data_IF_757741830841
#
_entry.id   IF_757741830841
#
_cell.length_a   1.000
_cell.length_b   1.000
_cell.length_c   1.000
_cell.angle_alpha   90.00
_cell.angle_beta   90.00
_cell.angle_gamma   90.00
#
_symmetry.space_group_name_H-M   'P 1'
#
loop_
_entity.id
_entity.type
_entity.pdbx_description
1 polymer ?
#
# COMPACT_ATOMS: atom_id res chain seq x y z
N UNK A 1 -6.38 14.37 -0.28
CA UNK A 1 -6.70 13.54 0.62
C UNK A 1 -5.87 13.22 1.93
N UNK A 2 -5.81 13.02 2.77
CA UNK A 2 -5.17 12.30 4.08
C UNK A 2 -5.48 10.79 3.85
N UNK A 3 -4.29 9.85 3.33
CA UNK A 3 -4.08 8.77 3.23
C UNK A 3 -3.95 7.83 4.50
N UNK A 4 -4.17 8.91 5.50
CA UNK A 4 -3.87 8.29 7.06
C UNK A 4 -4.93 7.24 7.38
N UNK A 5 -4.79 6.61 7.90
CA UNK A 5 -6.55 5.55 8.19
C UNK A 5 -5.60 4.52 9.25
N UNK A 6 -7.01 4.87 10.29
CA UNK A 6 -6.45 3.77 11.19
C UNK A 6 -7.21 2.25 10.66
N UNK A 7 -6.18 1.08 9.72
CA UNK A 7 -6.60 0.19 9.42
C UNK A 7 -7.65 -0.81 10.59
N UNK A 8 -8.35 -1.76 10.29
CA UNK A 8 -8.46 -2.58 11.32
C UNK A 8 -8.07 -4.17 10.91
N UNK A 9 -7.18 -4.19 9.89
CA UNK A 9 -6.04 -5.22 9.92
C UNK A 9 -5.08 -5.16 8.44
N UNK A 10 -4.10 -4.45 8.99
CA UNK A 10 -2.48 -4.62 9.05
C UNK A 10 -2.42 -4.94 7.83
N UNK A 11 -2.80 -6.13 6.72
CA UNK A 11 -2.48 -6.40 5.52
C UNK A 11 -3.69 -5.25 4.39
N UNK A 12 -4.09 -4.77 4.95
CA UNK A 12 -4.92 -4.04 4.47
C UNK A 12 -3.94 -2.78 4.05
N UNK A 13 -3.54 -1.94 4.54
CA UNK A 13 -2.64 -1.30 4.57
C UNK A 13 -1.37 -1.49 3.74
N UNK A 14 -0.74 -2.71 4.03
CA UNK A 14 0.47 -3.38 3.45
C UNK A 14 0.42 -3.26 1.73
N UNK A 15 -1.54 -3.80 2.06
CA UNK A 15 -1.65 -4.40 0.46
C UNK A 15 -1.66 -2.71 -0.38
N UNK A 16 -2.31 -1.76 0.29
CA UNK A 16 -2.71 -0.02 -0.05
C UNK A 16 -1.08 0.06 -0.82
N UNK A 17 0.24 0.09 0.74
CA UNK A 17 1.37 0.17 0.17
C UNK A 17 1.81 -0.16 -1.12
N UNK A 18 1.43 -1.43 -1.40
CA UNK A 18 1.91 -2.38 -2.40
C UNK A 18 1.17 -2.00 -3.94
N UNK A 19 0.13 -1.68 -3.52
CA UNK A 19 -0.91 -1.10 -4.77
C UNK A 19 -0.35 0.19 -5.12
N UNK A 20 0.40 1.12 -4.31
CA UNK A 20 1.19 2.55 -4.73
C UNK A 20 2.03 2.48 -5.15
N UNK A 21 3.10 1.36 -5.02
CA UNK A 21 4.41 0.84 -5.76
C UNK A 21 4.15 -0.08 -6.72
N UNK A 22 3.38 -0.80 -6.88
CA UNK A 22 2.72 -1.25 -8.27
C UNK A 22 2.43 0.15 -9.57
N UNK A 23 1.79 0.95 -8.79
CA UNK A 23 1.67 2.22 -9.20
C UNK A 23 2.42 2.79 -10.10
N UNK A 24 3.88 3.16 -8.70
CA UNK A 24 4.72 4.06 -9.47
C UNK A 24 5.88 3.40 -10.28
N UNK A 25 5.52 2.29 -10.29
CA UNK A 25 6.84 0.95 -10.63
C UNK A 25 7.10 1.40 -12.48
N UNK A 26 6.29 2.03 -13.38
CA UNK A 26 6.77 1.94 -14.21
C UNK A 26 7.53 3.67 -14.67
N UNK A 27 7.41 4.49 -13.46
CA UNK A 27 8.33 5.66 -13.78
C UNK A 27 9.52 5.29 -13.02
N UNK A 28 10.07 4.22 -12.28
CA UNK A 28 11.29 3.72 -12.10
C UNK A 28 11.93 3.36 -13.66
N UNK A 29 13.31 3.75 -13.60
CA UNK A 29 14.11 4.05 -14.76
C UNK A 29 15.38 3.16 -14.63
N UNK A 30 15.58 3.02 -13.27
CA UNK A 30 17.23 1.86 -12.79
C UNK A 30 17.15 0.75 -13.07
N UNK A 31 18.31 0.03 -12.45
CA UNK A 31 18.66 -1.29 -13.09
C UNK A 31 18.01 -2.23 -12.36
N UNK A 32 17.57 -1.59 -10.89
CA UNK A 32 17.39 -2.27 -9.60
C UNK A 32 15.74 -2.75 -10.03
N UNK A 33 15.41 -3.17 -11.10
CA UNK A 33 13.66 -3.05 -11.36
C UNK A 33 13.06 -4.10 -11.26
N UNK A 34 14.19 -5.47 -10.95
CA UNK A 34 13.34 -6.69 -10.57
C UNK A 34 13.65 -7.00 -9.19
N UNK A 35 14.35 -6.01 -8.11
CA UNK A 35 14.43 -6.45 -7.21
C UNK A 35 13.04 -5.58 -6.40
N UNK A 36 12.75 -4.38 -7.06
CA UNK A 36 11.80 -4.06 -6.70
C UNK A 36 10.10 -4.46 -7.04
N UNK A 37 10.16 -5.20 -8.01
CA UNK A 37 8.91 -6.47 -8.47
C UNK A 37 8.58 -7.55 -7.58
N UNK A 38 10.05 -7.69 -7.30
CA UNK A 38 9.89 -9.28 -5.96
C UNK A 38 9.42 -8.04 -4.67
N UNK A 39 9.63 -6.97 -4.16
CA UNK A 39 9.60 -6.32 -3.23
C UNK A 39 7.88 -6.32 -3.14
N UNK A 40 7.53 -5.70 -4.14
CA UNK A 40 5.63 -5.48 -4.39
C UNK A 40 5.20 -7.31 -3.93
N UNK A 41 6.04 -8.13 -4.92
CA UNK A 41 4.91 -9.12 -4.81
C UNK A 41 5.06 -9.64 -3.51
N UNK A 42 5.95 -9.69 -2.66
CA UNK A 42 6.20 -9.91 -1.03
C UNK A 42 5.18 -9.42 -0.39
N UNK A 43 4.68 -8.22 -0.72
CA UNK A 43 3.98 -6.95 -0.11
C UNK A 43 2.35 -7.60 -0.11
N UNK A 44 2.07 -7.90 -1.74
CA UNK A 44 0.93 -8.41 -1.91
C UNK A 44 0.44 -10.03 -1.52
N UNK A 45 1.39 -10.52 -1.37
CA UNK A 45 1.42 -12.36 -0.77
C UNK A 45 0.86 -11.83 0.73
N UNK A 46 1.75 -10.75 1.61
CA UNK A 46 1.22 -10.58 2.82
C UNK A 46 -0.03 -10.05 3.13
N UNK A 47 -0.62 -9.15 1.76
CA UNK A 47 -1.47 -8.56 1.98
C UNK A 47 -3.14 -9.56 1.50
N UNK A 48 -3.01 -10.58 0.83
CA UNK A 48 -3.59 -11.79 1.03
C UNK A 48 -3.59 -13.22 1.79
N UNK A 49 -2.72 -12.88 2.89
CA UNK A 49 -2.59 -13.57 4.28
C UNK A 49 -1.96 -15.04 3.83
N UNK A 50 -0.93 -15.08 2.98
CA UNK A 50 0.10 -15.76 2.53
C UNK A 50 0.94 -15.40 3.55
N UNK A 51 1.58 -16.64 3.90
CA UNK A 51 2.71 -17.37 4.93
C UNK A 51 3.66 -16.50 3.61
N UNK A 52 4.95 -16.00 4.57
CA UNK A 52 5.78 -15.04 3.80
C UNK A 52 7.31 -15.91 5.15
N UNK A 53 8.36 -16.08 4.41
CA UNK A 53 9.48 -16.56 4.66
C UNK A 53 10.02 -15.29 5.34
N UNK A 54 10.60 -15.04 5.99
CA UNK A 54 10.68 -13.83 7.21
C UNK A 54 11.82 -13.11 7.15
N UNK A 55 13.53 -14.67 6.03
CA UNK A 55 14.36 -14.13 5.76
C UNK A 55 14.16 -13.53 4.02
N UNK A 56 12.85 -14.20 3.47
CA UNK A 56 12.86 -13.17 2.07
C UNK A 56 12.34 -12.10 2.33
N UNK A 57 11.20 -11.75 3.11
CA UNK A 57 10.81 -10.28 3.28
C UNK A 57 11.75 -9.59 3.91
N UNK A 58 12.97 -10.11 4.88
CA UNK A 58 14.12 -8.65 5.00
C UNK A 58 14.68 -8.87 4.17
N UNK A 59 15.44 -9.97 3.52
CA UNK A 59 16.33 -9.37 2.29
C UNK A 59 15.88 -8.49 0.79
N UNK A 60 14.69 -9.08 0.78
CA UNK A 60 14.00 -7.91 -0.28
C UNK A 60 13.63 -6.65 0.03
N UNK A 61 13.23 -6.25 1.04
CA UNK A 61 13.32 -5.06 1.97
C UNK A 61 14.63 -4.33 1.83
N UNK A 62 15.68 -5.01 2.40
CA UNK A 62 17.04 -4.65 1.96
C UNK A 62 17.42 -3.98 0.93
N UNK A 63 17.12 -4.91 -0.54
CA UNK A 63 17.26 -4.62 -2.18
C UNK A 63 16.59 -3.54 -2.43
N UNK A 64 15.10 -3.62 -1.69
CA UNK A 64 14.54 -2.11 -2.42
C UNK A 64 15.05 -0.80 -2.06
N UNK A 65 15.72 -1.37 -0.22
CA UNK A 65 16.50 0.37 0.06
C UNK A 65 17.78 0.45 -0.87
N UNK A 66 18.42 -0.62 -0.80
CA UNK A 66 19.44 -0.41 -1.84
C UNK A 66 18.89 0.27 -3.21
N UNK A 67 18.23 0.15 -3.81
CA UNK A 67 17.63 -0.03 -4.85
C UNK A 67 17.44 1.94 -4.76
N UNK A 68 17.27 2.09 -3.76
CA UNK A 68 16.67 3.98 -3.70
C UNK A 68 18.09 4.23 -2.93
N UNK A 69 18.88 5.68 -3.90
CA UNK A 69 19.80 6.09 -4.39
C UNK A 69 20.45 6.62 -3.13
N UNK A 70 21.76 6.29 -2.26
CA UNK A 70 22.29 6.83 -1.26
C UNK A 70 23.14 7.89 -1.56
N UNK A 71 22.49 9.28 -2.51
CA UNK A 71 22.78 10.83 -2.20
C UNK A 71 22.22 11.71 -2.55
N UNK A 72 23.11 12.74 -2.44
CA UNK A 72 22.53 14.44 -2.44
C UNK A 72 21.33 14.18 -3.45
N UNK A 73 20.29 14.67 -3.81
CA UNK A 73 19.50 14.87 -4.88
C UNK A 73 20.05 15.51 -6.37
N UNK A 74 19.88 14.38 -7.37
CA UNK A 74 20.19 14.78 -8.41
C UNK A 74 18.76 15.67 -8.97
N UNK A 75 18.63 16.91 -9.55
CA UNK A 75 18.09 17.60 -10.42
C UNK A 75 17.98 17.23 -12.12
N UNK A 76 17.25 16.31 -12.19
CA UNK A 76 15.94 16.56 -12.74
C UNK A 76 14.71 15.69 -12.40
N UNK A 77 13.46 16.14 -12.77
CA UNK A 77 12.33 15.54 -12.38
C UNK A 77 12.06 13.77 -12.95
N UNK A 78 12.52 12.85 -13.39
CA UNK A 78 13.11 11.41 -13.74
C UNK A 78 13.67 11.28 -12.25
N UNK A 79 14.90 11.59 -12.18
CA UNK A 79 15.48 10.91 -11.05
C UNK A 79 14.44 11.20 -9.82
N UNK A 80 13.87 12.30 -9.47
CA UNK A 80 12.83 12.01 -8.48
C UNK A 80 11.74 11.13 -8.71
N UNK A 81 11.19 11.13 -9.67
CA UNK A 81 10.58 9.25 -9.72
C UNK A 81 10.70 8.41 -9.61
N UNK A 82 11.90 8.25 -10.32
CA UNK A 82 12.38 7.19 -10.10
C UNK A 82 13.12 6.62 -8.32
N UNK A 83 13.64 8.05 -7.03
CA UNK A 83 13.83 7.47 -6.27
C UNK A 83 12.03 7.50 -5.34
N UNK A 84 11.39 8.26 -5.82
CA UNK A 84 10.21 7.85 -4.95
C UNK A 84 9.67 6.44 -5.36
N UNK A 85 9.58 6.11 -6.67
CA UNK A 85 9.27 4.51 -6.81
C UNK A 85 9.88 3.42 -6.14
N UNK A 86 11.24 3.63 -5.75
CA UNK A 86 12.01 2.87 -5.29
C UNK A 86 11.80 2.50 -3.48
N UNK A 87 11.38 4.45 -3.18
CA UNK A 87 11.15 4.16 -1.78
C UNK A 87 9.46 3.59 -2.00
N UNK A 88 9.06 3.82 -2.43
CA UNK A 88 7.76 3.52 -1.77
C UNK A 88 7.23 2.01 -1.89
N UNK A 89 8.30 1.05 -2.98
CA UNK A 89 8.42 -0.60 -2.88
C UNK A 89 9.03 -0.74 -1.79
N UNK A 90 9.81 0.08 -1.15
CA UNK A 90 10.58 -0.83 -0.13
C UNK A 90 9.77 -0.14 1.53
N UNK A 91 8.78 0.90 1.26
CA UNK A 91 7.66 1.04 2.37
C UNK A 91 7.10 -0.11 2.10
N UNK A 92 6.47 -0.56 1.06
CA UNK A 92 5.47 -1.91 1.16
C UNK A 92 6.17 -2.76 1.67
N UNK A 93 7.62 -3.34 1.59
CA UNK A 93 8.05 -4.47 1.95
C UNK A 93 8.75 -4.20 3.50
N UNK A 94 8.52 -3.41 3.90
CA UNK A 94 9.04 -3.23 5.52
C UNK A 94 7.95 -3.31 6.09
N UNK A 95 6.59 -2.43 5.40
CA UNK A 95 5.15 -2.83 6.06
C UNK A 95 4.78 -4.60 6.13
N UNK A 96 5.17 -4.84 5.36
CA UNK A 96 4.88 -6.74 5.14
C UNK A 96 5.98 -7.38 5.54
N UNK A 97 7.52 -7.39 6.13
CA UNK A 97 8.33 -7.45 7.14
C UNK A 97 7.53 -7.33 8.99
N UNK A 98 7.39 -6.03 8.96
CA UNK A 98 7.04 -5.57 10.52
C UNK A 98 5.89 -6.47 10.61
N UNK A 99 4.93 -6.07 9.96
CA UNK A 99 3.55 -7.11 9.52
C UNK A 99 3.55 -8.20 9.94
N UNK A 100 4.85 -9.05 9.46
CA UNK A 100 5.17 -10.46 9.96
C UNK A 100 5.64 -11.05 10.55
N UNK A 101 6.74 -10.02 11.05
CA UNK A 101 7.09 -10.25 12.60
C UNK A 101 6.40 -9.85 13.88
N UNK A 102 5.57 -9.51 13.87
CA UNK A 102 5.02 -9.25 15.19
C UNK A 102 3.85 -10.42 15.94
N UNK A 103 4.97 -11.32 15.50
CA UNK A 103 3.88 -12.20 16.58
C UNK A 103 4.41 -12.12 18.41
N UNK A 104 5.00 -10.78 18.51
CA UNK A 104 5.67 -10.43 19.72
C UNK A 104 5.63 -8.74 19.76
N UNK A 105 5.10 -8.16 19.19
CA UNK A 105 4.83 -6.94 19.56
C UNK A 105 3.67 -6.20 19.40
N UNK A 106 3.69 -5.03 20.24
CA UNK A 106 2.00 -4.36 20.40
C UNK A 106 1.67 -3.63 19.79
N UNK A 107 0.49 -2.35 19.89
CA UNK A 107 -0.13 -2.06 19.26
C UNK A 107 0.40 -0.98 17.94
N UNK A 108 1.53 -0.81 18.56
CA UNK A 108 2.65 0.38 17.60
C UNK A 108 2.93 -0.31 15.79
N UNK A 109 2.80 -1.50 15.76
CA UNK A 109 3.01 -2.16 14.71
C UNK A 109 1.55 -1.62 14.01
N UNK A 110 0.40 -1.68 13.68
CA UNK A 110 -0.38 -1.08 12.72
C UNK A 110 -0.54 0.38 12.87
N UNK A 111 0.03 1.28 13.69
CA UNK A 111 0.27 2.44 13.42
C UNK A 111 1.59 2.73 12.36
N UNK A 112 2.65 1.98 12.88
CA UNK A 112 3.90 1.78 11.65
C UNK A 112 3.23 1.61 10.33
N UNK A 113 2.75 0.77 10.50
CA UNK A 113 1.89 -0.09 8.45
C UNK A 113 0.83 0.88 7.74
N UNK A 114 0.28 2.10 8.76
CA UNK A 114 -0.55 3.37 8.75
C UNK A 114 0.43 4.12 8.25
N UNK A 115 1.08 4.55 8.69
CA UNK A 115 2.48 6.08 8.09
C UNK A 115 3.14 5.27 6.65
N UNK A 116 3.60 4.14 6.97
CA UNK A 116 4.18 3.64 6.05
C UNK A 116 3.04 3.29 4.81
N UNK A 117 1.78 3.11 4.58
CA UNK A 117 0.56 3.37 3.98
C UNK A 117 0.41 4.82 3.38
N UNK A 118 0.26 5.88 4.09
CA UNK A 118 0.07 7.25 3.57
C UNK A 118 1.63 7.27 2.95
N UNK A 119 2.91 7.25 3.64
CA UNK A 119 4.12 7.36 3.26
C UNK A 119 4.31 6.73 1.46
N UNK A 120 3.69 5.52 1.42
CA UNK A 120 3.38 4.96 0.06
C UNK A 120 2.50 5.65 -0.92
N UNK A 121 1.51 6.66 -0.54
CA UNK A 121 1.21 7.20 -1.45
C UNK A 121 1.43 8.56 -1.79
N UNK A 122 1.86 9.10 -0.61
CA UNK A 122 2.83 10.53 -1.06
C UNK A 122 4.13 10.10 -2.05
N UNK A 123 4.54 9.30 -1.93
CA UNK A 123 5.34 8.35 -2.55
C UNK A 123 5.47 8.40 -4.20
N UNK A 124 4.11 7.88 -4.39
CA UNK A 124 3.34 7.69 -5.81
C UNK A 124 3.16 8.67 -6.16
N UNK A 125 2.56 9.71 -5.94
CA UNK A 125 2.20 10.95 -6.00
C UNK A 125 3.38 11.59 -6.54
N UNK A 126 4.75 11.81 -6.22
CA UNK A 126 5.74 12.12 -6.12
C UNK A 126 6.54 11.48 -7.47
N UNK A 127 6.17 10.02 -7.82
CA UNK A 127 6.71 9.91 -8.77
C UNK A 127 5.88 10.34 -10.09
N UNK A 128 4.88 10.82 -10.14
CA UNK A 128 4.22 11.33 -11.44
C UNK A 128 2.61 10.37 -11.49
N UNK A 129 2.40 9.54 -10.20
CA UNK A 129 0.66 9.05 -9.91
C UNK A 129 -0.10 9.50 -10.29
N UNK A 130 -0.72 9.38 -11.39
CA UNK A 130 -2.39 10.03 -11.59
C UNK A 130 -2.75 10.15 -10.06
N UNK A 131 -3.29 11.34 -9.22
CA UNK A 131 -4.19 11.29 -7.97
C UNK A 131 -5.35 10.25 -7.92
N UNK A 132 -5.85 10.17 -8.93
CA UNK A 132 -7.31 9.64 -9.32
C UNK A 132 -6.56 8.00 -8.95
N UNK A 133 -5.65 7.79 -9.73
CA UNK A 133 -5.51 6.32 -9.65
C UNK A 133 -5.05 5.68 -8.01
N UNK A 134 -4.71 6.67 -7.42
CA UNK A 134 -4.08 6.58 -5.94
C UNK A 134 -5.40 6.42 -5.34
N UNK A 135 -6.09 7.60 -5.19
CA UNK A 135 -7.34 7.37 -4.97
C UNK A 135 -8.69 6.38 -4.78
N UNK A 136 -8.60 5.78 -6.25
CA UNK A 136 -9.29 4.83 -6.52
C UNK A 136 -8.41 3.34 -5.89
N UNK A 137 -6.98 2.95 -5.69
CA UNK A 137 -6.19 2.29 -5.08
C UNK A 137 -6.43 2.41 -3.47
N UNK A 138 -6.54 3.40 -2.95
CA UNK A 138 -7.17 3.47 -1.59
C UNK A 138 -8.97 2.75 -1.50
N UNK A 139 -9.65 3.93 -1.98
CA UNK A 139 -11.03 3.03 -1.68
C UNK A 139 -10.90 1.40 -2.04
N UNK A 140 -10.31 0.91 -2.86
CA UNK A 140 -10.36 -0.54 -2.60
C UNK A 140 -10.40 -1.47 -1.80
N UNK A 141 -8.99 -0.67 -1.39
CA UNK A 141 -8.65 -1.37 0.61
C UNK A 141 -9.49 -0.87 1.49
N UNK A 142 -9.60 0.33 1.48
CA UNK A 142 -10.61 0.91 2.58
C UNK A 142 -11.91 -0.06 2.69
N UNK A 143 -12.49 -0.60 1.04
CA UNK A 143 -13.78 -1.24 0.77
C UNK A 143 -13.77 -2.44 1.25
N UNK A 144 -12.21 -3.40 1.09
CA UNK A 144 -11.69 -4.60 1.79
C UNK A 144 -11.77 -4.43 3.45
N UNK A 145 -11.08 -3.38 3.80
CA UNK A 145 -11.38 -3.51 4.77
C UNK A 145 -12.56 -3.11 6.07
N UNK A 146 -13.65 -2.55 5.53
CA UNK A 146 -14.48 -2.15 6.29
C UNK A 146 -15.79 -3.69 5.73
N UNK A 147 -15.19 -4.38 4.86
CA UNK A 147 -15.96 -5.66 5.02
C UNK A 147 -15.44 -6.65 5.72
N UNK A 148 -14.66 -6.38 6.72
CA UNK A 148 -13.73 -7.58 7.45
C UNK A 148 -13.70 -8.68 6.65
N UNK A 149 -12.86 -8.76 5.15
CA UNK A 149 -13.11 -9.93 4.52
C UNK A 149 -14.46 -10.35 3.61
N UNK A 150 -15.54 -10.01 4.14
CA UNK A 150 -16.53 -10.80 3.18
C UNK A 150 -16.69 -10.26 1.99
N UNK A 151 -17.46 -11.13 1.22
CA UNK A 151 -17.42 -11.08 -0.55
C UNK A 151 -18.49 -9.90 -0.53
N UNK A 152 -18.27 -8.59 -1.59
CA UNK A 152 -19.16 -7.49 -1.80
C UNK A 152 -19.65 -8.28 -2.75
N UNK A 153 -20.71 -8.24 -3.84
CA UNK A 153 -21.30 -8.25 -4.71
C UNK A 153 -21.08 -6.77 -5.47
N UNK A 154 -20.11 -7.18 -6.85
CA UNK A 154 -19.34 -5.95 -7.35
C UNK A 154 -19.91 -4.41 -7.13
N UNK A 155 -21.91 -4.35 -7.72
CA UNK A 155 -22.29 -3.27 -7.55
C UNK A 155 -22.19 -2.82 -6.03
N UNK A 156 -21.99 -3.42 -4.81
CA UNK A 156 -21.95 -2.54 -3.50
C UNK A 156 -20.54 -2.42 -3.52
N UNK A 157 -19.22 -3.15 -4.03
CA UNK A 157 -17.88 -2.81 -4.35
C UNK A 157 -17.98 -1.17 -4.66
N UNK A 158 -18.16 -1.54 -5.86
CA UNK A 158 -18.41 -0.23 -6.70
C UNK A 158 -19.14 1.01 -6.09
N UNK A 159 -20.16 0.96 -5.57
CA UNK A 159 -21.00 2.15 -4.81
C UNK A 159 -19.81 2.39 -3.61
N UNK A 160 -20.15 1.64 -2.44
CA UNK A 160 -18.63 1.98 -1.53
C UNK A 160 -17.58 2.67 -1.90
N UNK A 161 -17.11 2.17 -2.74
CA UNK A 161 -15.95 2.77 -3.51
C UNK A 161 -15.72 3.81 -3.97
N UNK A 162 -16.77 4.46 -4.49
CA UNK A 162 -17.39 5.07 -4.84
C UNK A 162 -17.53 6.82 -4.14
N UNK A 163 -18.41 6.35 -2.62
CA UNK A 163 -18.57 6.79 -1.34
C UNK A 163 -17.29 7.61 -1.02
N UNK A 164 -16.08 6.62 -0.72
CA UNK A 164 -14.25 6.46 -0.33
C UNK A 164 -14.08 7.85 -1.23
N UNK A 165 -13.96 7.68 -2.40
CA UNK A 165 -13.61 8.74 -3.22
C UNK A 165 -14.48 9.83 -3.31
N UNK A 166 -14.91 10.32 -3.67
CA UNK A 166 -16.14 11.40 -2.67
C UNK A 166 -15.63 11.77 -0.93
N UNK A 167 -14.80 11.41 -0.62
CA UNK A 167 -14.77 11.49 0.86
C UNK A 167 -16.03 10.85 2.02
N UNK A 168 -16.54 10.67 2.09
CA UNK A 168 -17.87 10.01 2.60
C UNK A 168 -17.73 8.26 2.92
N UNK A 169 -17.06 8.32 3.92
CA UNK A 169 -16.63 6.88 4.35
C UNK A 169 -17.99 6.54 5.55
N UNK A 170 -18.76 6.97 5.93
CA UNK A 170 -19.60 7.05 6.60
C UNK A 170 -20.97 6.51 6.11
N UNK A 171 -21.15 6.86 4.89
CA UNK A 171 -22.06 6.48 3.54
C UNK A 171 -21.31 5.06 2.88
N UNK A 172 -20.00 5.06 2.86
CA UNK A 172 -19.41 3.69 2.37
C UNK A 172 -19.56 2.64 3.58
N UNK A 173 -19.74 2.76 4.52
CA UNK A 173 -19.49 2.03 5.75
C UNK A 173 -21.56 1.55 5.91
N UNK A 174 -21.94 2.63 5.65
CA UNK A 174 -23.85 1.82 6.03
C UNK A 174 -23.91 1.32 4.77
N UNK A 175 -23.42 1.35 3.63
CA UNK A 175 -23.30 0.61 2.22
C UNK A 175 -22.89 -0.67 2.54
N UNK A 176 -22.26 -1.49 3.36
CA UNK A 176 -21.57 -2.39 3.15
C UNK A 176 -22.74 -3.04 4.79
N UNK A 177 -22.86 -2.14 6.01
CA UNK A 177 -23.61 -2.85 6.95
C UNK A 177 -25.26 -3.01 6.59
N UNK A 178 -25.98 -2.58 5.63
CA UNK A 178 -27.22 -2.32 5.73
C UNK A 178 -27.52 -3.28 4.68
N UNK A 179 -26.31 -3.88 3.53
CA UNK A 179 -26.73 -5.00 3.13
C UNK A 179 -26.38 -6.49 3.78
N UNK A 180 -25.79 -6.89 4.52
CA UNK A 180 -25.25 -7.87 5.49
C UNK A 180 -26.03 -8.10 6.09
N UNK A 181 -27.29 -7.14 6.62
CA UNK A 181 -28.32 -7.51 8.01
C UNK A 181 -29.58 -8.44 6.92
N UNK A 182 -29.55 -8.31 5.42
CA UNK A 182 -30.51 -8.97 5.18
C UNK A 182 -30.49 -10.08 4.59
#
# INVERSE_FOLDING_TARGET
MNYERDWNNRCNAVGFAAACARLALPFYDGDQRSNLVAAIEIAECYANGEQIDDTDAHRVAGAAVSAAPAGPYPTPHSAWATIAAAAVASVAAYAAYGAANVVNYDSDAAADASADAADAARGADDAGVDSSEIQIAFARWVVRDLSCGRDLDEELRQAAGAAIVAGDEDLARQLIEVVCTR
#
